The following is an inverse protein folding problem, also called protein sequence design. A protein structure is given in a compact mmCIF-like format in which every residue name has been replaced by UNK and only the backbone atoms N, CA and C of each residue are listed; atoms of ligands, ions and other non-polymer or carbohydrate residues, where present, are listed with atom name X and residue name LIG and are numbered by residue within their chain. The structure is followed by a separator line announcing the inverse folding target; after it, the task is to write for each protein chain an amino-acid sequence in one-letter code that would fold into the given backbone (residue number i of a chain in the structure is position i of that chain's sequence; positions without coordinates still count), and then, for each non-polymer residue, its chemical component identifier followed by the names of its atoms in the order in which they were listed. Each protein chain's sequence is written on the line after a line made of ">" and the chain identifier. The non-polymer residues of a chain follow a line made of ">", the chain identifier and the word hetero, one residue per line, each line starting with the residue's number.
data_IF_122045859785
#
_entry.id   IF_122045859785
#
_cell.length_a   1.000
_cell.length_b   1.000
_cell.length_c   1.000
_cell.angle_alpha   90.00
_cell.angle_beta   90.00
_cell.angle_gamma   90.00
#
_symmetry.space_group_name_H-M   'P 1'
#
loop_
_entity.id
_entity.type
_entity.pdbx_description
1 polymer ?
#
# COMPACT_ATOMS: atom_id res chain seq x y z
N UNK A 1 12.63 -6.71 4.71
CA UNK A 1 12.65 -5.75 5.63
C UNK A 1 12.57 -4.14 5.63
N UNK A 2 14.14 -3.65 5.48
CA UNK A 2 14.56 -2.77 5.35
C UNK A 2 13.66 -1.55 3.94
N UNK A 3 13.19 -2.48 2.97
CA UNK A 3 13.30 -1.88 1.65
C UNK A 3 11.94 -1.32 1.74
N UNK A 4 11.16 -2.08 2.77
CA UNK A 4 10.12 -1.19 3.23
C UNK A 4 9.94 0.12 3.84
N UNK A 5 10.41 -0.02 5.20
CA UNK A 5 10.58 1.52 5.50
C UNK A 5 11.11 2.27 4.99
N UNK A 6 12.26 2.13 4.37
CA UNK A 6 12.52 3.39 3.23
C UNK A 6 11.70 3.80 2.32
N UNK A 7 10.77 2.85 1.35
CA UNK A 7 9.94 3.49 0.60
C UNK A 7 8.48 4.07 1.96
N UNK A 8 8.41 3.30 2.53
CA UNK A 8 7.29 4.66 3.55
C UNK A 8 7.59 5.31 4.51
N UNK A 9 8.80 5.61 4.65
CA UNK A 9 9.40 7.06 5.28
C UNK A 9 8.90 8.58 4.06
N UNK A 10 9.14 7.99 2.66
CA UNK A 10 8.94 8.93 1.83
C UNK A 10 7.84 9.36 1.08
N UNK A 11 6.39 8.68 1.90
CA UNK A 11 5.23 8.76 1.67
C UNK A 11 4.87 10.34 2.24
N UNK A 12 3.99 11.07 1.65
CA UNK A 12 3.38 11.89 2.55
C UNK A 12 2.25 11.72 3.10
N UNK A 13 1.44 12.55 3.95
CA UNK A 13 0.55 12.04 5.03
C UNK A 13 -0.76 11.18 4.22
N UNK A 14 -1.09 11.60 3.10
CA UNK A 14 -2.17 10.67 2.66
C UNK A 14 -1.87 9.81 1.61
N UNK A 15 -0.79 9.74 1.33
CA UNK A 15 -0.22 8.05 1.00
C UNK A 15 0.03 7.11 2.01
N UNK A 16 0.32 7.82 3.57
CA UNK A 16 0.25 6.92 4.31
C UNK A 16 -1.24 6.13 4.73
N UNK A 17 -1.82 7.40 4.94
CA UNK A 17 -3.14 7.18 5.43
C UNK A 17 -3.71 5.83 4.26
N UNK A 18 -3.53 5.88 3.18
CA UNK A 18 -3.87 4.59 2.17
C UNK A 18 -3.49 3.20 2.64
N UNK A 19 -1.77 3.56 2.97
CA UNK A 19 -1.27 2.35 2.62
C UNK A 19 -1.35 1.92 4.42
N UNK A 20 -1.96 2.14 5.60
CA UNK A 20 -1.79 2.16 6.82
C UNK A 20 -3.20 1.58 7.09
N UNK A 21 -4.24 1.83 6.15
CA UNK A 21 -5.30 1.57 5.91
C UNK A 21 -5.67 -0.26 5.36
N UNK A 22 -6.03 -1.11 6.77
CA UNK A 22 -5.83 -2.58 6.55
C UNK A 22 -7.26 -2.79 6.40
N UNK A 23 -7.98 -2.79 7.54
CA UNK A 23 -9.55 -3.04 7.12
C UNK A 23 -10.34 -1.85 6.56
N UNK A 24 -11.33 -2.38 5.63
CA UNK A 24 -12.43 -1.72 4.91
C UNK A 24 -12.00 -1.38 3.41
N UNK A 25 -12.70 -1.22 2.67
CA UNK A 25 -12.36 -0.39 0.96
C UNK A 25 -11.67 0.62 1.42
N UNK A 26 -11.18 1.25 0.72
CA UNK A 26 -10.13 2.34 -0.11
C UNK A 26 -9.98 2.73 -1.23
N UNK A 27 -10.33 4.28 -1.84
CA UNK A 27 -10.63 4.33 -2.75
C UNK A 27 -9.44 5.38 -2.86
N UNK A 28 -8.71 5.57 -4.06
CA UNK A 28 -7.14 6.56 -4.27
C UNK A 28 -7.68 7.08 -5.76
N UNK A 29 -8.07 8.51 -5.27
CA UNK A 29 -8.07 9.15 -7.03
C UNK A 29 -6.34 10.45 -6.83
N UNK A 30 -5.81 10.09 -7.58
CA UNK A 30 -4.68 10.80 -7.94
C UNK A 30 -4.70 11.41 -9.50
N UNK A 31 -3.72 12.13 -9.97
CA UNK A 31 -3.32 12.60 -10.91
C UNK A 31 -1.76 11.43 -11.96
N UNK A 32 -1.49 11.56 -12.95
CA UNK A 32 -0.09 10.12 -13.33
C UNK A 32 1.00 11.04 -12.71
N UNK A 33 1.58 10.14 -12.77
CA UNK A 33 2.70 10.67 -11.68
C UNK A 33 2.98 10.38 -9.79
N UNK A 34 2.14 10.40 -9.56
CA UNK A 34 1.37 10.40 -7.88
C UNK A 34 2.35 9.33 -6.62
N UNK A 35 2.71 8.30 -7.68
CA UNK A 35 3.33 7.02 -6.56
C UNK A 35 2.15 5.72 -6.95
N UNK A 36 0.61 6.15 -7.13
CA UNK A 36 -0.34 5.06 -7.29
C UNK A 36 0.43 3.55 -7.32
N UNK A 37 1.09 3.15 -7.88
CA UNK A 37 1.33 1.77 -7.74
C UNK A 37 2.20 1.70 -6.60
N UNK A 38 3.41 2.44 -6.56
CA UNK A 38 4.09 2.50 -4.80
C UNK A 38 3.09 2.82 -4.09
N UNK A 39 2.08 3.74 -3.49
CA UNK A 39 1.36 3.15 -2.86
C UNK A 39 0.48 1.84 -2.72
N UNK A 40 0.05 1.34 -4.06
CA UNK A 40 -0.40 -0.35 -3.62
C UNK A 40 0.18 -0.90 -3.46
N UNK A 41 1.66 -1.18 -4.11
CA UNK A 41 2.23 -2.23 -3.17
C UNK A 41 3.20 -1.63 -1.97
N UNK A 42 2.73 -0.71 -1.45
CA UNK A 42 3.18 -0.60 -0.14
C UNK A 42 1.99 -0.79 0.81
N UNK A 43 1.11 -0.91 0.18
CA UNK A 43 -0.49 -1.19 0.66
C UNK A 43 -0.34 -2.75 1.26
N UNK A 44 -0.13 -3.68 0.24
CA UNK A 44 0.00 -5.09 0.24
C UNK A 44 1.13 -5.61 1.48
N UNK A 45 2.58 -5.27 1.00
CA UNK A 45 3.62 -5.17 2.22
C UNK A 45 3.01 -4.66 3.56
N UNK A 46 2.59 -4.03 3.39
CA UNK A 46 1.70 -3.27 5.08
C UNK A 46 0.97 -4.21 5.64
N UNK A 47 -0.11 -5.14 4.90
CA UNK A 47 -1.16 -6.06 5.11
C UNK A 47 -0.64 -7.12 5.51
N UNK A 48 0.53 -7.62 4.34
CA UNK A 48 1.19 -8.99 4.85
C UNK A 48 2.17 -8.79 6.17
N UNK A 49 2.61 -7.54 6.77
CA UNK A 49 3.22 -7.42 7.34
C UNK A 49 2.73 -6.86 8.98
N UNK A 50 1.37 -6.88 9.11
CA UNK A 50 0.51 -6.41 10.58
C UNK A 50 -0.53 -7.48 10.02
N UNK A 51 -0.94 -8.07 9.79
CA UNK A 51 -2.19 -9.28 9.95
C UNK A 51 -1.09 -10.71 9.12
N UNK A 52 -2.40 -11.94 9.75
CA UNK A 52 -2.02 -13.30 9.40
C UNK A 52 -2.72 -13.58 8.14
N UNK A 53 -2.83 -12.37 7.23
CA UNK A 53 -2.92 -12.75 5.89
C UNK A 53 -1.82 -13.55 4.77
N UNK A 54 -2.25 -14.40 4.25
CA UNK A 54 -1.48 -15.15 3.90
C UNK A 54 -0.92 -14.35 2.10
N UNK A 55 -0.08 -14.64 1.39
CA UNK A 55 0.08 -13.78 0.21
C UNK A 55 -0.50 -14.33 -0.45
N UNK A 56 -1.53 -15.52 -0.74
CA UNK A 56 -2.20 -15.99 -1.67
C UNK A 56 -3.65 -15.70 -1.17
N UNK A 57 -3.91 -14.98 -0.29
CA UNK A 57 -5.04 -14.05 0.13
C UNK A 57 -5.27 -12.80 -0.60
N UNK A 58 -4.05 -12.25 -1.07
CA UNK A 58 -4.32 -11.25 -2.04
C UNK A 58 -4.03 -11.16 -3.31
N UNK A 59 -5.12 -10.44 -3.82
CA UNK A 59 -5.76 -10.27 -5.38
C UNK A 59 -5.09 -8.71 -6.21
N UNK A 60 -3.92 -8.45 -6.74
CA UNK A 60 -3.46 -7.30 -6.99
C UNK A 60 -4.06 -7.64 -8.90
N UNK A 61 -5.15 -7.18 -9.03
CA UNK A 61 -5.54 -6.62 -10.89
C UNK A 61 -5.05 -5.33 -11.34
N UNK A 62 -4.33 -5.60 -12.79
CA UNK A 62 -3.96 -4.11 -13.30
C UNK A 62 -4.57 -4.91 -15.29
N UNK A 63 -5.05 -3.55 -15.76
CA UNK A 63 -5.07 -3.75 -17.21
C UNK A 63 -3.78 -4.18 -17.41
#
# INVERSE_FOLDING_TARGET
>A
MVKFFQLYRQLNKKQKEAVDAIEGSVMVIAGPGTGKTQILTLRIANILQKTDTPPGGILALTF
#
